data_IF_579335111372
#
_entry.id   IF_579335111372
#
_cell.length_a   1.000
_cell.length_b   1.000
_cell.length_c   1.000
_cell.angle_alpha   90.00
_cell.angle_beta   90.00
_cell.angle_gamma   90.00
#
_symmetry.space_group_name_H-M   'P 1'
#
loop_
_entity.id
_entity.type
_entity.pdbx_description
1 polymer ?
#
# COMPACT_ATOMS: atom_id res chain seq x y z
N UNK A 1 5.87 -35.56 -29.47
CA UNK A 1 6.38 -34.14 -29.57
C UNK A 1 5.38 -33.05 -29.00
N UNK A 2 5.26 -32.76 -27.56
CA UNK A 2 4.51 -31.77 -27.27
C UNK A 2 5.43 -30.60 -26.84
N UNK A 3 5.64 -29.18 -27.42
CA UNK A 3 6.63 -28.25 -27.11
C UNK A 3 5.75 -27.38 -26.20
N UNK A 4 6.50 -27.13 -25.16
CA UNK A 4 5.96 -26.38 -24.00
C UNK A 4 6.41 -24.75 -24.48
N UNK A 5 5.75 -23.64 -24.18
CA UNK A 5 5.85 -22.74 -24.28
C UNK A 5 6.76 -21.75 -23.46
N UNK A 6 8.01 -21.51 -23.61
CA UNK A 6 8.86 -20.49 -22.58
C UNK A 6 7.81 -19.53 -22.48
N UNK A 7 8.09 -19.51 -21.08
CA UNK A 7 7.78 -18.37 -19.75
C UNK A 7 8.98 -17.21 -19.85
N UNK A 8 8.74 -16.46 -21.44
CA UNK A 8 10.13 -15.27 -21.14
C UNK A 8 9.28 -14.07 -20.51
N UNK A 9 9.86 -13.85 -19.21
CA UNK A 9 9.91 -13.15 -18.34
C UNK A 9 10.30 -11.67 -18.45
N UNK A 10 9.41 -11.24 -19.22
CA UNK A 10 10.01 -9.70 -19.64
C UNK A 10 10.10 -8.15 -18.59
N UNK A 11 11.62 -9.00 -18.35
CA UNK A 11 11.72 -7.73 -17.06
C UNK A 11 11.49 -6.23 -17.98
N UNK A 12 10.53 -5.55 -17.74
CA UNK A 12 10.41 -4.05 -17.55
C UNK A 12 11.72 -3.48 -16.73
N UNK A 13 12.82 -3.62 -18.17
CA UNK A 13 13.79 -2.12 -17.28
C UNK A 13 12.78 -1.09 -17.43
N UNK A 14 13.12 -0.28 -16.23
CA UNK A 14 12.85 1.10 -16.24
C UNK A 14 13.43 2.28 -16.60
N UNK A 15 13.20 2.80 -17.68
CA UNK A 15 14.33 3.40 -18.49
C UNK A 15 15.03 4.44 -17.80
N UNK A 16 15.98 4.54 -17.78
CA UNK A 16 16.84 5.70 -16.81
C UNK A 16 16.57 6.90 -17.84
N UNK A 17 16.71 8.52 -17.16
CA UNK A 17 16.30 9.36 -17.47
C UNK A 17 17.08 10.02 -18.41
N UNK A 18 16.77 10.51 -19.72
CA UNK A 18 17.63 11.76 -20.26
C UNK A 18 17.53 12.87 -20.01
N UNK A 19 19.14 13.81 -19.16
CA UNK A 19 19.64 14.89 -18.85
C UNK A 19 18.66 16.01 -19.09
N UNK A 20 17.71 16.00 -20.53
CA UNK A 20 17.16 17.19 -20.76
C UNK A 20 16.02 17.38 -20.15
N UNK A 21 15.53 16.16 -20.29
CA UNK A 21 13.77 15.94 -19.24
C UNK A 21 13.99 16.70 -17.94
N UNK A 22 15.07 16.53 -16.90
CA UNK A 22 15.18 16.97 -15.66
C UNK A 22 15.51 18.42 -15.94
N UNK A 23 15.54 19.42 -16.49
CA UNK A 23 16.11 20.62 -16.57
C UNK A 23 14.81 21.76 -16.70
N UNK A 24 13.61 20.96 -17.00
CA UNK A 24 12.10 21.49 -17.38
C UNK A 24 11.34 21.45 -16.05
N UNK A 25 11.88 20.68 -15.12
CA UNK A 25 11.31 20.19 -13.95
C UNK A 25 11.48 21.46 -12.71
N UNK A 26 10.53 21.87 -11.75
CA UNK A 26 11.30 22.73 -11.07
C UNK A 26 12.14 21.99 -9.74
N UNK A 27 13.20 22.53 -9.09
CA UNK A 27 13.85 22.36 -8.44
C UNK A 27 13.34 21.35 -7.26
N UNK A 28 13.57 20.32 -6.35
CA UNK A 28 12.69 19.77 -5.67
C UNK A 28 12.64 20.40 -4.42
N UNK A 29 13.50 21.41 -3.80
CA UNK A 29 13.29 22.29 -2.59
C UNK A 29 12.72 23.47 -3.48
N UNK A 30 12.51 24.15 -4.54
CA UNK A 30 11.91 25.20 -4.54
C UNK A 30 10.42 24.95 -4.84
N UNK A 31 10.01 23.51 -5.25
CA UNK A 31 8.30 22.70 -4.98
C UNK A 31 8.34 23.03 -3.48
N UNK A 32 9.38 22.15 -2.81
CA UNK A 32 8.74 21.84 -1.64
C UNK A 32 8.26 23.30 -1.01
N UNK A 33 8.97 24.26 -1.11
CA UNK A 33 8.76 25.73 -0.10
C UNK A 33 7.35 25.80 -0.74
N UNK A 34 7.11 25.87 -1.87
CA UNK A 34 5.74 26.64 -2.98
C UNK A 34 4.96 26.02 -1.85
N UNK A 35 4.97 24.42 -1.95
CA UNK A 35 4.19 23.60 -1.29
C UNK A 35 3.51 24.34 0.04
N UNK A 36 4.53 24.02 0.62
CA UNK A 36 4.77 24.55 2.34
C UNK A 36 3.94 25.69 2.47
N UNK A 37 4.00 26.57 1.92
CA UNK A 37 3.47 27.81 1.96
C UNK A 37 2.23 27.35 1.92
N UNK A 38 1.65 26.94 0.83
CA UNK A 38 0.41 26.99 0.34
C UNK A 38 -0.34 25.73 1.61
N UNK A 39 0.18 25.00 2.08
CA UNK A 39 -0.13 24.62 3.34
C UNK A 39 -0.39 25.41 4.68
N UNK A 40 0.54 25.98 4.72
CA UNK A 40 0.11 27.08 5.77
C UNK A 40 -0.71 27.95 5.61
N UNK A 41 -1.10 28.42 4.32
CA UNK A 41 -2.27 29.37 3.83
C UNK A 41 -3.89 28.15 3.90
N UNK A 42 -3.47 26.82 3.93
CA UNK A 42 -4.69 26.15 4.04
C UNK A 42 -5.64 26.46 5.05
N UNK A 43 -7.06 26.23 4.71
CA UNK A 43 -8.16 26.09 5.53
C UNK A 43 -8.22 25.07 6.72
N UNK A 44 -7.55 23.88 6.28
CA UNK A 44 -7.68 22.36 6.48
C UNK A 44 -7.26 22.07 8.05
N UNK A 45 -8.05 21.98 8.82
CA UNK A 45 -7.25 22.23 10.35
C UNK A 45 -6.72 21.13 10.90
N UNK A 46 -7.17 20.05 10.01
CA UNK A 46 -5.68 18.91 10.10
C UNK A 46 -4.25 19.05 9.97
N UNK A 47 -4.37 19.66 8.52
CA UNK A 47 -3.01 20.35 7.93
C UNK A 47 -2.50 20.88 8.83
N UNK A 48 -3.04 22.39 9.56
CA UNK A 48 -2.59 22.93 10.46
C UNK A 48 -2.40 22.18 11.77
N UNK A 49 -2.86 21.58 12.63
CA UNK A 49 -2.36 20.43 13.49
C UNK A 49 -1.40 19.49 13.07
N UNK A 50 -1.08 19.05 12.08
CA UNK A 50 -0.24 18.64 11.69
C UNK A 50 1.53 19.53 11.42
N UNK A 51 0.90 20.18 11.15
CA UNK A 51 2.32 21.29 10.99
C UNK A 51 2.82 22.03 12.46
N UNK A 52 2.04 22.31 13.37
CA UNK A 52 2.00 22.93 14.31
C UNK A 52 2.92 21.44 15.58
N UNK A 53 2.20 20.77 15.32
CA UNK A 53 2.89 19.44 15.59
C UNK A 53 4.62 18.46 15.42
N UNK A 54 4.93 18.86 14.30
CA UNK A 54 5.86 18.60 13.30
C UNK A 54 6.36 19.58 12.22
N UNK A 55 7.21 20.71 12.54
CA UNK A 55 7.52 21.65 11.95
C UNK A 55 8.70 21.99 10.92
N UNK A 56 8.87 20.55 10.75
CA UNK A 56 10.26 19.77 10.33
C UNK A 56 9.93 19.26 8.94
N UNK A 57 10.27 19.82 8.00
CA UNK A 57 10.14 19.07 6.24
C UNK A 57 11.11 17.73 6.39
N UNK A 58 10.55 16.96 6.60
CA UNK A 58 11.31 15.64 6.45
C UNK A 58 11.58 15.13 5.50
N UNK A 59 11.21 15.17 4.49
CA UNK A 59 11.48 14.65 3.00
C UNK A 59 11.20 16.01 2.16
N UNK A 60 11.92 16.11 0.77
CA UNK A 60 11.54 17.41 -0.59
C UNK A 60 10.74 16.34 -1.26
N UNK A 61 9.82 16.96 -1.92
CA UNK A 61 9.01 16.74 -2.80
C UNK A 61 9.35 16.72 -4.21
N UNK A 62 9.68 14.94 -4.68
CA UNK A 62 9.59 14.96 -6.22
C UNK A 62 8.94 14.30 -6.68
N UNK A 63 8.65 15.40 -7.55
CA UNK A 63 7.21 14.81 -8.40
C UNK A 63 7.52 13.67 -9.42
N UNK A 64 6.62 12.54 -9.50
CA UNK A 64 6.65 11.34 -10.27
C UNK A 64 6.50 11.34 -11.64
N UNK A 65 7.28 10.81 -12.76
CA UNK A 65 6.81 10.88 -14.24
C UNK A 65 5.61 10.53 -14.44
N UNK A 66 5.08 10.66 -15.06
CA UNK A 66 3.59 10.00 -15.84
C UNK A 66 3.42 10.07 -16.95
N UNK A 67 2.69 8.79 -17.94
CA UNK A 67 2.51 8.73 -19.01
C UNK A 67 1.35 9.17 -19.35
N UNK A 68 1.38 10.85 -20.15
CA UNK A 68 0.19 11.72 -20.44
C UNK A 68 0.23 11.92 -22.28
N UNK A 69 -0.67 11.48 -22.61
CA UNK A 69 -0.75 10.83 -24.52
C UNK A 69 0.11 10.77 -24.96
N UNK A 70 0.92 9.72 -24.44
CA UNK A 70 2.55 9.39 -24.78
C UNK A 70 3.58 10.08 -24.95
N UNK A 71 3.73 10.76 -23.89
CA UNK A 71 4.67 11.82 -23.59
C UNK A 71 5.11 11.57 -22.00
N UNK A 72 5.93 11.81 -21.82
CA UNK A 72 6.48 11.23 -20.46
C UNK A 72 6.62 12.67 -19.80
N UNK A 73 5.82 12.96 -18.85
CA UNK A 73 5.52 14.40 -17.96
C UNK A 73 5.63 14.25 -16.36
N UNK A 74 6.02 15.40 -15.66
CA UNK A 74 6.12 15.03 -14.43
C UNK A 74 4.53 15.36 -14.10
N UNK A 75 4.05 14.75 -12.60
CA UNK A 75 3.10 14.53 -12.11
C UNK A 75 2.19 15.86 -11.84
N UNK A 76 1.45 16.44 -12.78
CA UNK A 76 0.18 17.19 -12.00
C UNK A 76 0.04 17.01 -10.71
N UNK A 77 -0.25 18.26 -9.47
CA UNK A 77 -1.11 18.07 -8.65
C UNK A 77 -1.28 19.34 -8.01
N UNK A 78 -2.39 19.22 -7.27
CA UNK A 78 -3.17 20.34 -6.39
C UNK A 78 -3.36 19.89 -5.24
N UNK A 79 -3.43 20.97 -4.24
CA UNK A 79 -3.89 20.87 -2.72
C UNK A 79 -5.17 21.48 -2.41
N UNK A 80 -5.86 20.55 -3.93
CA UNK A 80 -7.64 21.28 -3.48
C UNK A 80 -8.38 20.28 -3.24
N UNK A 81 -8.55 20.20 -1.78
CA UNK A 81 -9.34 19.49 -1.25
C UNK A 81 -8.57 18.70 0.15
N UNK A 82 -8.93 18.33 1.67
CA UNK A 82 -8.13 18.17 2.48
C UNK A 82 -7.62 16.90 2.67
N UNK A 83 -7.84 16.09 1.86
CA UNK A 83 -7.57 14.51 1.48
C UNK A 83 -6.25 14.84 1.37
N UNK A 84 -5.99 15.40 -0.02
CA UNK A 84 -5.15 15.78 -1.11
C UNK A 84 -3.42 16.46 -0.51
N UNK A 85 -4.38 17.43 0.34
CA UNK A 85 -3.41 19.03 1.18
C UNK A 85 -2.59 17.58 2.41
N UNK A 86 -3.67 17.02 2.76
CA UNK A 86 -3.20 15.84 4.10
C UNK A 86 -2.49 15.14 3.54
N UNK A 87 -2.54 14.21 2.23
CA UNK A 87 -1.29 13.28 2.09
C UNK A 87 -0.13 13.97 1.73
N UNK A 88 -0.11 14.81 1.31
CA UNK A 88 1.27 15.85 1.56
C UNK A 88 1.94 16.05 2.34
N UNK A 89 1.01 17.01 3.29
CA UNK A 89 1.16 16.87 4.62
C UNK A 89 2.14 15.78 5.33
N UNK A 90 1.19 14.67 5.23
CA UNK A 90 2.09 13.30 5.84
C UNK A 90 3.44 13.29 4.94
N UNK A 91 3.60 13.52 3.64
CA UNK A 91 4.35 13.07 2.88
C UNK A 91 5.71 13.84 2.86
N UNK A 92 5.33 15.08 3.65
CA UNK A 92 6.40 16.41 4.12
C UNK A 92 6.79 15.98 5.63
N UNK A 93 5.90 15.58 6.18
CA UNK A 93 6.59 16.41 8.18
C UNK A 93 6.35 15.14 8.54
N UNK A 94 5.63 13.86 8.22
CA UNK A 94 5.76 12.84 9.23
C UNK A 94 7.23 11.67 9.45
N UNK A 95 7.14 11.77 10.63
CA UNK A 95 8.92 11.16 11.11
C UNK A 95 8.89 9.59 11.15
N UNK A 96 7.83 8.93 11.00
CA UNK A 96 7.77 7.76 11.88
C UNK A 96 7.22 6.96 10.69
N UNK A 97 7.27 7.52 9.55
CA UNK A 97 6.83 5.73 8.29
C UNK A 97 8.02 5.71 7.51
N UNK A 98 7.75 5.01 6.40
CA UNK A 98 8.64 4.01 5.68
C UNK A 98 8.44 3.80 4.16
N UNK A 99 9.38 4.17 3.60
CA UNK A 99 9.41 4.27 2.34
C UNK A 99 9.13 2.62 1.97
N UNK A 100 8.27 2.78 0.92
CA UNK A 100 7.50 1.29 0.44
C UNK A 100 7.68 1.12 -1.04
N UNK A 101 8.48 0.44 -1.87
CA UNK A 101 8.62 0.42 -3.11
C UNK A 101 7.37 -0.56 -3.65
N UNK A 102 7.05 -1.52 -2.69
CA UNK A 102 6.46 -2.45 -2.53
C UNK A 102 4.68 -2.19 -2.88
N UNK A 103 4.23 -0.82 -3.50
CA UNK A 103 2.84 -0.94 -3.30
C UNK A 103 2.66 -0.66 -4.90
N UNK A 104 1.31 -1.80 -4.99
CA UNK A 104 1.18 -2.26 -6.68
C UNK A 104 0.00 -1.15 -7.26
N UNK A 105 -0.31 -0.29 -6.30
CA UNK A 105 -0.80 1.03 -7.59
C UNK A 105 0.43 1.96 -7.67
N UNK A 106 0.80 2.29 -6.75
CA UNK A 106 2.30 3.65 -6.68
C UNK A 106 3.26 2.32 -8.46
N UNK A 107 3.56 1.57 -8.40
CA UNK A 107 3.90 1.53 -9.07
C UNK A 107 3.81 1.28 -10.49
N UNK A 108 2.16 0.96 -10.65
CA UNK A 108 1.71 1.63 -12.01
C UNK A 108 2.06 2.53 -12.68
N UNK A 109 2.38 2.95 -14.20
CA UNK A 109 2.64 3.44 -14.45
C UNK A 109 1.95 5.10 -14.95
N UNK A 110 0.08 4.41 -14.48
CA UNK A 110 -0.95 5.00 -14.59
C UNK A 110 -1.30 5.82 -12.88
N UNK A 111 -0.76 5.31 -12.06
CA UNK A 111 -1.36 5.76 -10.69
C UNK A 111 -1.44 7.63 -10.64
N UNK A 112 -1.72 7.66 -9.96
CA UNK A 112 -2.52 9.17 -9.75
C UNK A 112 -1.60 10.21 -8.54
N UNK A 113 -0.91 9.63 -8.09
CA UNK A 113 -0.54 10.19 -6.62
C UNK A 113 0.98 10.73 -7.00
N UNK A 114 1.21 11.98 -6.47
CA UNK A 114 1.90 13.13 -7.29
C UNK A 114 3.83 12.80 -6.68
N UNK A 115 4.17 11.78 -5.88
CA UNK A 115 5.43 11.60 -5.46
C UNK A 115 5.86 10.83 -5.82
N UNK A 116 7.38 10.67 -6.42
CA UNK A 116 8.38 9.48 -6.86
C UNK A 116 8.28 8.58 -5.87
N UNK A 117 8.46 9.27 -4.64
CA UNK A 117 8.55 8.19 -3.28
C UNK A 117 7.16 7.85 -2.62
N UNK A 118 6.96 6.58 -2.84
CA UNK A 118 5.84 5.57 -2.13
C UNK A 118 6.00 5.73 -1.03
N UNK A 119 5.49 6.41 0.07
CA UNK A 119 5.97 6.67 1.45
C UNK A 119 4.57 6.03 2.12
N UNK A 120 4.63 5.45 3.45
CA UNK A 120 3.53 5.06 4.04
C UNK A 120 3.79 5.69 5.30
N UNK A 121 2.90 6.86 5.93
CA UNK A 121 3.04 7.33 7.10
C UNK A 121 2.94 6.44 8.12
N UNK A 122 3.13 7.06 9.30
CA UNK A 122 3.17 5.92 10.73
C UNK A 122 1.63 5.75 10.83
N UNK A 123 1.71 4.58 11.71
CA UNK A 123 0.28 4.16 12.18
C UNK A 123 -0.75 5.14 12.76
N UNK A 124 -1.82 4.75 11.83
CA UNK A 124 -2.91 5.94 12.45
C UNK A 124 -3.50 6.79 11.58
N UNK A 125 -2.02 7.25 10.78
CA UNK A 125 -2.23 8.48 9.68
C UNK A 125 -2.33 7.12 8.06
N UNK A 126 -3.18 8.42 7.57
CA UNK A 126 -3.23 8.33 5.95
C UNK A 126 -4.23 6.56 5.91
N UNK A 127 -4.65 6.46 6.88
CA UNK A 127 -5.99 5.55 7.07
C UNK A 127 -5.18 4.08 6.37
N UNK A 128 -3.97 3.96 6.90
CA UNK A 128 -2.82 2.82 6.96
C UNK A 128 -2.42 2.66 5.20
N UNK A 129 -3.13 3.24 4.41
CA UNK A 129 -2.09 3.46 2.83
C UNK A 129 -0.98 4.44 2.55
N UNK A 130 -0.81 4.31 1.43
CA UNK A 130 0.70 5.05 1.27
C UNK A 130 0.11 6.55 1.07
N UNK A 131 0.78 7.63 1.14
CA UNK A 131 0.75 9.38 0.50
C UNK A 131 0.11 9.05 -0.67
N UNK A 132 0.49 8.45 -1.73
CA UNK A 132 -0.03 8.56 -3.22
C UNK A 132 -1.37 7.85 -3.34
N UNK A 133 -1.54 6.93 -3.10
CA UNK A 133 -2.89 6.37 -2.81
C UNK A 133 -3.80 7.33 -1.88
N UNK A 134 -3.43 7.61 -0.96
CA UNK A 134 -4.53 8.71 -0.07
C UNK A 134 -5.02 9.34 -0.74
N UNK A 135 -3.82 10.21 -1.36
CA UNK A 135 -3.83 11.73 -2.22
C UNK A 135 -4.94 11.24 -3.45
N UNK A 136 -4.90 10.16 -4.11
CA UNK A 136 -5.48 9.67 -5.24
C UNK A 136 -6.96 9.06 -4.91
N UNK A 137 -7.57 9.11 -3.54
CA UNK A 137 -8.40 8.33 -3.43
C UNK A 137 -8.59 7.28 -3.12
N UNK A 138 -7.48 6.26 -3.28
CA UNK A 138 -7.03 5.13 -3.38
C UNK A 138 -7.02 4.37 -2.33
N UNK A 139 -7.52 4.72 -1.00
CA UNK A 139 -6.74 4.25 0.21
C UNK A 139 -7.28 2.98 0.49
N UNK A 140 -8.17 2.69 0.17
CA UNK A 140 -9.11 1.34 0.46
C UNK A 140 -8.40 0.28 -0.21
N UNK A 141 -7.88 0.28 -1.47
CA UNK A 141 -7.04 -0.42 -2.28
C UNK A 141 -5.75 -0.51 -2.53
N UNK A 142 -5.32 0.71 -1.89
CA UNK A 142 -3.49 0.31 -1.50
C UNK A 142 -3.32 -1.22 -0.90
N UNK A 143 -2.19 -1.55 -1.64
CA UNK A 143 -2.21 -2.70 -1.41
C UNK A 143 -1.60 -3.10 0.03
N UNK A 144 -0.52 -1.99 0.45
CA UNK A 144 0.44 -1.93 1.75
C UNK A 144 -0.59 -1.99 2.62
N UNK A 145 -1.76 -1.21 2.98
CA UNK A 145 -2.74 -1.23 3.70
C UNK A 145 -3.90 -2.78 3.48
N UNK A 146 -4.35 -3.71 2.75
CA UNK A 146 -4.23 -4.57 2.50
C UNK A 146 -3.96 -5.91 2.83
N UNK A 147 -2.55 -5.45 2.57
CA UNK A 147 -1.16 -6.08 2.95
C UNK A 147 -1.28 -6.39 4.86
N UNK A 148 -1.47 -5.23 5.38
CA UNK A 148 -1.26 -4.90 6.59
C UNK A 148 -2.79 -5.64 7.48
N UNK A 149 -3.75 -5.25 7.25
CA UNK A 149 -5.15 -6.02 7.48
C UNK A 149 -5.02 -7.41 7.29
N UNK A 150 -4.56 -7.95 6.35
CA UNK A 150 -4.34 -9.71 5.83
C UNK A 150 -3.61 -9.58 7.39
N UNK A 151 -2.23 -9.27 6.96
CA UNK A 151 -1.75 -9.81 8.33
C UNK A 151 -2.15 -10.03 9.54
N UNK A 152 -2.91 -8.62 9.96
CA UNK A 152 -3.70 -8.61 11.40
C UNK A 152 -4.67 -9.90 11.52
N UNK A 153 -5.32 -9.54 10.04
CA UNK A 153 -6.22 -11.16 10.47
C UNK A 153 -5.91 -12.58 10.74
N UNK A 154 -4.58 -12.48 10.15
CA UNK A 154 -4.17 -13.81 9.96
C UNK A 154 -3.53 -13.93 11.15
N UNK A 155 -3.11 -12.89 12.07
CA UNK A 155 -2.19 -13.16 13.24
C UNK A 155 -3.94 -12.73 14.44
N UNK A 156 -4.85 -12.29 14.55
CA UNK A 156 -5.95 -12.84 14.80
C UNK A 156 -6.66 -14.11 15.17
N UNK A 157 -6.73 -15.10 13.78
CA UNK A 157 -7.24 -15.74 13.87
C UNK A 157 -6.01 -17.22 14.35
N UNK A 158 -4.59 -16.58 14.18
CA UNK A 158 -3.61 -17.72 14.94
C UNK A 158 -3.61 -17.64 16.54
N UNK A 159 -3.89 -16.78 17.20
CA UNK A 159 -3.90 -15.97 18.44
C UNK A 159 -5.31 -16.61 19.10
N UNK A 160 -6.48 -16.41 18.37
CA UNK A 160 -8.17 -17.30 19.09
C UNK A 160 -7.76 -19.06 18.33
N UNK A 161 -6.81 -19.42 17.52
CA UNK A 161 -6.67 -20.97 17.07
C UNK A 161 -5.66 -21.26 18.68
N UNK A 162 -4.68 -20.47 18.99
CA UNK A 162 -3.85 -20.42 20.01
C UNK A 162 -4.76 -20.90 21.40
N UNK A 163 -5.06 -19.65 21.60
CA UNK A 163 -6.33 -19.67 22.68
C UNK A 163 -7.69 -20.59 23.01
N UNK A 164 -8.13 -21.05 21.27
CA UNK A 164 -8.67 -22.35 22.07
C UNK A 164 -9.02 -23.59 22.21
N UNK A 165 -9.12 -23.84 23.48
CA UNK A 165 -8.79 -25.01 24.35
C UNK A 165 -9.61 -26.17 23.78
N UNK A 166 -10.15 -26.43 22.73
CA UNK A 166 -11.03 -27.49 22.13
C UNK A 166 -12.46 -27.23 22.35
N UNK A 167 -13.02 -28.52 21.77
CA UNK A 167 -14.62 -27.79 22.02
C UNK A 167 -15.01 -28.49 23.06
N UNK A 168 -14.71 -28.10 24.41
CA UNK A 168 -15.52 -28.44 25.77
C UNK A 168 -16.74 -28.28 25.67
N UNK A 169 -17.88 -29.63 26.23
CA UNK A 169 -18.96 -29.87 25.78
C UNK A 169 -19.87 -28.83 26.32
N UNK A 170 -19.29 -27.62 27.09
CA UNK A 170 -20.58 -26.11 27.62
C UNK A 170 -20.08 -25.05 26.51
N UNK A 171 -19.17 -25.61 25.43
CA UNK A 171 -18.71 -24.85 23.97
C UNK A 171 -19.80 -25.40 23.08
N UNK A 172 -19.88 -26.68 22.78
CA UNK A 172 -20.85 -27.58 22.04
C UNK A 172 -22.39 -26.82 22.09
N UNK A 173 -22.73 -26.87 23.85
CA UNK A 173 -24.01 -26.53 24.34
C UNK A 173 -24.13 -24.88 23.94
N UNK A 174 -23.20 -24.41 23.95
CA UNK A 174 -23.51 -22.86 23.91
C UNK A 174 -23.51 -22.33 22.55
N UNK A 175 -22.79 -23.10 21.58
CA UNK A 175 -22.82 -22.53 20.16
C UNK A 175 -23.99 -22.51 19.56
N UNK A 176 -24.13 -21.30 18.97
CA UNK A 176 -25.37 -21.66 17.85
C UNK A 176 -24.96 -22.79 16.73
N UNK A 177 -25.98 -22.98 15.78
CA UNK A 177 -25.88 -23.47 14.60
C UNK A 177 -25.70 -22.91 13.84
N UNK A 178 -25.31 -21.57 13.34
CA UNK A 178 -24.27 -21.36 12.40
C UNK A 178 -23.30 -21.09 12.29
N UNK A 179 -22.65 -20.88 13.97
CA UNK A 179 -21.20 -20.99 14.57
C UNK A 179 -20.81 -22.30 14.32
N UNK A 180 -21.69 -23.27 14.28
CA UNK A 180 -21.22 -25.19 14.11
C UNK A 180 -20.55 -25.16 12.69
N UNK A 181 -21.64 -24.68 11.92
CA UNK A 181 -21.65 -25.52 10.29
C UNK A 181 -20.60 -23.94 10.01
N UNK A 182 -20.08 -22.83 10.15
CA UNK A 182 -19.02 -22.32 10.37
C UNK A 182 -17.39 -23.08 10.58
N UNK A 183 -17.53 -23.73 11.97
CA UNK A 183 -16.46 -24.37 11.97
C UNK A 183 -16.28 -25.68 11.10
N UNK A 184 -17.24 -26.39 10.85
CA UNK A 184 -17.65 -27.28 9.58
C UNK A 184 -16.68 -27.36 8.39
N UNK A 185 -16.62 -26.39 8.20
CA UNK A 185 -16.29 -25.65 6.57
C UNK A 185 -14.88 -25.73 7.54
N UNK A 186 -14.18 -24.94 8.34
CA UNK A 186 -13.32 -24.76 8.47
C UNK A 186 -11.88 -26.12 8.68
N UNK A 187 -12.82 -27.04 9.37
CA UNK A 187 -12.25 -28.33 9.49
C UNK A 187 -12.19 -29.07 7.76
N UNK A 188 -12.65 -28.90 7.29
CA UNK A 188 -12.63 -29.54 5.81
C UNK A 188 -11.79 -28.71 5.00
N UNK A 189 -11.62 -27.27 5.25
CA UNK A 189 -10.45 -26.68 4.11
C UNK A 189 -9.18 -26.71 4.77
N UNK A 190 -9.29 -26.96 6.43
CA UNK A 190 -7.89 -27.55 6.62
C UNK A 190 -7.46 -28.77 6.40
N UNK A 191 -8.42 -29.90 6.37
CA UNK A 191 -8.29 -31.11 5.72
C UNK A 191 -7.72 -31.49 4.30
N UNK A 192 -8.64 -30.58 3.20
CA UNK A 192 -8.02 -30.18 1.96
C UNK A 192 -6.75 -29.54 1.91
N UNK A 193 -6.59 -28.56 2.49
CA UNK A 193 -4.85 -27.82 2.77
C UNK A 193 -3.89 -29.25 3.04
N UNK A 194 -4.53 -29.63 3.80
CA UNK A 194 -3.48 -30.82 4.53
C UNK A 194 -3.26 -32.33 3.45
N UNK A 195 -4.41 -32.76 2.29
CA UNK A 195 -4.15 -33.47 1.25
C UNK A 195 -3.28 -32.94 0.50
N UNK A 196 -3.94 -31.75 0.06
CA UNK A 196 -2.67 -30.96 -0.98
C UNK A 196 -1.35 -30.79 -0.73
N UNK A 197 -0.83 -31.02 0.45
CA UNK A 197 0.53 -31.15 1.27
C UNK A 197 1.25 -32.60 0.93
N UNK A 198 -0.09 -33.56 1.09
CA UNK A 198 0.43 -34.89 1.28
C UNK A 198 0.70 -35.48 0.27
N UNK A 199 0.50 -34.89 -1.00
CA UNK A 199 0.81 -35.58 -2.67
C UNK A 199 2.88 -35.23 -2.50
N UNK A 200 3.03 -36.81 -2.59
CA UNK A 200 4.73 -36.64 -2.82
C UNK A 200 4.54 -36.43 -4.54
N UNK A 201 4.89 -35.31 -4.95
CA UNK A 201 5.49 -35.33 -6.38
C UNK A 201 6.49 -36.77 -6.75
N UNK A 202 6.39 -37.73 -7.52
CA UNK A 202 6.89 -38.53 -8.15
C UNK A 202 7.92 -37.58 -8.53
N UNK A 203 9.23 -37.52 -8.37
CA UNK A 203 10.14 -37.32 -9.01
C UNK A 203 10.26 -38.06 -10.48
N UNK A 204 9.84 -37.85 -11.08
CA UNK A 204 10.62 -39.18 -12.81
C UNK A 204 11.93 -38.70 -12.66
N UNK A 205 12.60 -39.84 -12.33
CA UNK A 205 14.06 -40.14 -12.75
C UNK A 205 13.68 -41.61 -14.14
N UNK A 206 13.97 -40.51 -15.03
CA UNK A 206 14.49 -41.13 -16.37
C UNK A 206 14.43 -40.26 -17.80
#
# INVERSE_FOLDING_TARGET
>A
MASSPSDDGLQMQTPEWTPEERQSAPAPQDLTTATVKQLEESEYSNVQKLLAQKPTVQRPLELKMVWVKGEKKPATFDLDGQTRAMAIALFLFDEGGKQNADCKNCSNPHSRGPCEMCYQPADGHGEGACTNCYYSGLSTRCSLRLDKERKELIQRGKKELRDFKGFTPEYLQKSTTEELETFKKWIEDAEELQAERGSPKKRARQ
#
